data_IF_703781687151
#
_entry.id   IF_703781687151
#
_cell.length_a   1.000
_cell.length_b   1.000
_cell.length_c   1.000
_cell.angle_alpha   90.00
_cell.angle_beta   90.00
_cell.angle_gamma   90.00
#
_symmetry.space_group_name_H-M   'P 1'
#
loop_
_entity.id
_entity.type
_entity.pdbx_description
1 polymer ?
#
# COMPACT_ATOMS: atom_id res chain seq x y z
N UNK A 1 16.21 7.74 1.02
CA UNK A 1 15.77 7.22 2.14
C UNK A 1 14.52 7.28 3.06
N UNK A 2 13.90 8.40 2.76
CA UNK A 2 12.62 8.52 3.22
C UNK A 2 11.37 7.41 3.02
N UNK A 3 11.13 7.13 1.56
CA UNK A 3 10.92 6.04 0.89
C UNK A 3 10.85 4.95 1.73
N UNK A 4 11.61 4.61 2.38
CA UNK A 4 12.10 2.96 2.64
C UNK A 4 11.35 2.94 4.27
N UNK A 5 11.99 4.70 5.03
CA UNK A 5 11.10 4.48 6.40
C UNK A 5 9.86 4.20 6.17
N UNK A 6 9.38 4.85 5.12
CA UNK A 6 7.67 4.55 5.03
C UNK A 6 7.15 3.63 4.45
N UNK A 7 7.62 2.74 3.94
CA UNK A 7 7.42 1.16 3.51
C UNK A 7 7.60 0.56 4.96
N UNK A 8 8.65 0.76 5.69
CA UNK A 8 8.97 0.05 7.41
C UNK A 8 7.21 0.78 8.06
N UNK A 9 7.22 1.72 8.03
CA UNK A 9 6.62 2.55 8.68
C UNK A 9 4.92 1.58 8.06
N UNK A 10 4.97 1.31 7.02
CA UNK A 10 3.68 0.76 6.21
C UNK A 10 3.64 -1.11 7.35
N UNK A 11 4.59 -1.25 7.26
CA UNK A 11 4.74 -2.82 7.35
C UNK A 11 4.63 -2.89 8.90
N UNK A 12 4.47 -1.88 9.96
CA UNK A 12 4.53 -1.86 11.70
C UNK A 12 3.03 -1.22 11.26
N UNK A 13 2.43 -0.74 10.61
CA UNK A 13 0.77 -0.49 10.94
C UNK A 13 0.15 -1.75 10.13
N UNK A 14 0.27 -1.98 9.05
CA UNK A 14 -0.41 -3.96 8.48
C UNK A 14 -0.17 -4.64 9.88
N UNK A 15 0.96 -5.00 10.97
CA UNK A 15 1.01 -5.89 11.79
C UNK A 15 0.35 -5.20 12.81
N UNK A 16 0.01 -4.26 13.59
CA UNK A 16 -0.60 -3.90 14.24
C UNK A 16 -2.08 -4.13 13.59
N UNK A 17 -2.82 -3.27 12.70
CA UNK A 17 -4.16 -4.13 12.60
C UNK A 17 -4.41 -5.30 12.11
N UNK A 18 -3.88 -6.38 11.80
CA UNK A 18 -3.94 -7.66 11.63
C UNK A 18 -3.89 -8.64 13.25
N UNK A 19 -2.80 -7.65 13.89
CA UNK A 19 -2.87 -8.31 15.11
C UNK A 19 -4.16 -8.52 15.56
N UNK A 20 -4.84 -7.30 15.48
CA UNK A 20 -6.41 -7.47 16.53
C UNK A 20 -7.11 -8.13 16.02
N UNK A 21 -6.90 -8.74 14.63
CA UNK A 21 -7.59 -9.62 13.98
C UNK A 21 -7.86 -11.19 14.55
N UNK A 22 -6.26 -11.20 14.89
CA UNK A 22 -5.96 -12.93 15.44
C UNK A 22 -6.18 -13.04 16.88
N UNK A 23 -5.87 -11.60 17.49
CA UNK A 23 -5.37 -11.18 19.10
C UNK A 23 -6.14 -9.61 19.29
N UNK A 24 -7.93 -9.96 19.72
CA UNK A 24 -8.54 -8.39 19.73
C UNK A 24 -7.62 -8.16 20.65
N UNK A 25 -7.46 -6.40 20.72
CA UNK A 25 -7.42 -5.29 21.71
C UNK A 25 -8.62 -5.46 22.68
N UNK A 26 -8.45 -4.44 23.65
CA UNK A 26 -9.84 -4.15 24.84
C UNK A 26 -10.68 -3.29 23.75
N UNK A 27 -11.96 -3.78 24.38
CA UNK A 27 -12.73 -2.40 23.92
C UNK A 27 -12.70 -1.08 24.32
N UNK A 28 -13.39 0.05 23.36
CA UNK A 28 -13.69 -0.03 22.27
C UNK A 28 -12.62 -0.19 21.39
N UNK A 29 -11.60 0.10 21.38
CA UNK A 29 -10.18 -0.04 20.64
C UNK A 29 -10.08 -0.91 19.19
N UNK A 30 -10.56 -2.34 19.73
CA UNK A 30 -10.94 -3.34 18.64
C UNK A 30 -11.77 -3.18 17.23
N UNK A 31 -13.07 -2.32 17.82
CA UNK A 31 -13.45 -1.56 16.43
C UNK A 31 -13.54 -0.97 16.04
N UNK A 32 -12.76 0.48 16.56
CA UNK A 32 -11.75 1.30 15.64
C UNK A 32 -11.12 0.76 14.95
N UNK A 33 -10.20 -0.58 15.22
CA UNK A 33 -9.24 -0.78 14.42
C UNK A 33 -9.24 -2.08 13.40
N UNK A 34 -10.72 -2.69 13.59
CA UNK A 34 -10.93 -3.46 12.54
C UNK A 34 -11.56 -2.61 11.56
N UNK A 35 -12.64 -1.39 11.65
CA UNK A 35 -12.54 -0.22 10.89
C UNK A 35 -11.45 0.41 9.79
N UNK A 36 -10.66 0.36 10.95
CA UNK A 36 -8.89 1.23 10.32
C UNK A 36 -8.79 -0.02 9.22
N UNK A 37 -8.76 -1.60 9.71
CA UNK A 37 -8.27 -1.97 8.80
C UNK A 37 -9.25 -2.32 7.35
N UNK A 38 -10.48 -2.27 7.53
CA UNK A 38 -11.25 -2.26 6.60
C UNK A 38 -11.28 -1.05 5.16
N UNK A 39 -11.29 0.12 5.85
CA UNK A 39 -10.68 1.12 4.94
C UNK A 39 -9.01 1.00 4.53
N UNK A 40 -8.05 0.62 5.54
CA UNK A 40 -6.73 0.12 5.22
C UNK A 40 -6.82 -0.75 3.45
N UNK A 41 -7.21 -1.79 3.53
CA UNK A 41 -7.93 -3.04 2.66
C UNK A 41 -8.49 -2.39 1.33
N UNK A 42 -9.38 -1.64 1.36
CA UNK A 42 -10.17 -0.45 0.73
C UNK A 42 -9.17 0.93 -0.60
N UNK A 43 -8.95 1.33 0.31
CA UNK A 43 -7.92 2.48 0.03
C UNK A 43 -6.47 1.52 -0.46
N UNK A 44 -6.04 0.79 0.00
CA UNK A 44 -4.76 0.37 -0.70
C UNK A 44 -5.51 -0.59 -2.38
N UNK A 45 -6.32 -1.40 -1.81
CA UNK A 45 -7.17 -1.37 -3.26
C UNK A 45 -7.05 -0.66 -4.55
N UNK A 46 -8.00 0.19 -4.01
CA UNK A 46 -8.07 1.39 -4.72
C UNK A 46 -7.13 2.24 -5.63
N UNK A 47 -5.70 2.22 -4.53
CA UNK A 47 -4.75 2.70 -5.64
C UNK A 47 -4.17 1.66 -6.46
N UNK A 48 -4.55 0.49 -6.10
CA UNK A 48 -3.46 -0.95 -7.46
C UNK A 48 -4.45 -0.58 -8.34
N UNK A 49 -5.98 -0.25 -8.09
CA UNK A 49 -7.29 -0.14 -9.14
C UNK A 49 -6.87 0.96 -10.31
N UNK A 50 -6.50 1.69 -9.32
CA UNK A 50 -6.04 3.29 -10.08
C UNK A 50 -4.72 3.49 -10.90
N UNK A 51 -3.74 2.74 -10.66
CA UNK A 51 -2.56 2.65 -11.22
C UNK A 51 -2.15 2.34 -12.08
N UNK A 52 -3.61 0.44 -12.06
CA UNK A 52 -3.77 -0.08 -13.40
C UNK A 52 -4.56 0.34 -14.53
N UNK A 53 -5.57 1.16 -13.80
CA UNK A 53 -6.51 2.24 -15.31
C UNK A 53 -6.19 3.28 -15.62
N UNK A 54 -4.79 3.50 -14.90
CA UNK A 54 -4.11 5.07 -15.37
C UNK A 54 -2.74 4.49 -16.25
N UNK A 55 -2.72 3.04 -16.72
CA UNK A 55 -1.69 2.88 -17.54
C UNK A 55 -1.65 3.11 -18.70
N UNK A 56 -0.60 3.65 -19.22
CA UNK A 56 -1.07 3.86 -20.79
C UNK A 56 -0.49 2.71 -21.41
N UNK A 57 -0.75 2.85 -23.21
CA UNK A 57 -0.32 1.41 -23.70
C UNK A 57 1.39 1.40 -23.89
N UNK A 58 1.96 2.42 -23.75
CA UNK A 58 3.51 2.56 -24.03
C UNK A 58 3.98 2.35 -22.10
N UNK A 59 3.00 2.38 -21.50
CA UNK A 59 4.06 1.81 -20.16
C UNK A 59 4.41 0.49 -19.84
N UNK A 60 5.13 0.31 -19.13
CA UNK A 60 5.74 -1.40 -18.75
C UNK A 60 4.62 -1.83 -18.46
N UNK A 61 4.55 -3.13 -18.27
CA UNK A 61 3.30 -3.94 -17.56
C UNK A 61 3.93 -4.10 -16.22
N UNK A 62 2.95 -3.89 -15.60
CA UNK A 62 3.22 -4.10 -14.39
C UNK A 62 3.01 -5.72 -13.86
N UNK A 63 4.38 -6.22 -13.26
CA UNK A 63 3.85 -7.89 -12.75
C UNK A 63 3.32 -7.95 -11.78
N UNK A 64 2.64 -8.98 -11.49
CA UNK A 64 2.10 -9.38 -10.25
C UNK A 64 2.41 -9.24 -9.00
N UNK A 65 4.42 -9.33 -9.06
CA UNK A 65 5.13 -9.11 -7.80
C UNK A 65 4.58 -7.50 -7.32
N UNK A 66 4.73 -6.17 -8.86
CA UNK A 66 5.07 -5.00 -8.07
C UNK A 66 3.38 -4.80 -7.48
N UNK A 67 2.64 -5.48 -8.14
CA UNK A 67 0.83 -5.36 -8.07
C UNK A 67 1.03 -5.43 -6.55
N UNK A 68 1.24 -6.88 -5.52
CA UNK A 68 1.34 -7.20 -4.56
C UNK A 68 2.32 -5.88 -3.36
N UNK A 69 3.55 -5.29 -3.88
CA UNK A 69 3.83 -4.65 -3.36
C UNK A 69 2.84 -3.04 -3.23
N UNK A 70 2.33 -2.92 -4.59
CA UNK A 70 2.23 -1.79 -4.40
C UNK A 70 0.33 -1.95 -3.70
N UNK A 71 0.06 -3.06 -3.32
CA UNK A 71 -1.19 -3.13 -2.42
C UNK A 71 -0.79 -3.05 -0.92
N UNK A 72 1.00 -3.79 -0.77
CA UNK A 72 0.79 -3.93 0.68
C UNK A 72 1.55 -2.07 1.19
N UNK A 73 2.25 -1.88 0.52
CA UNK A 73 3.32 -0.21 0.33
C UNK A 73 2.87 0.77 0.11
N UNK A 74 1.37 0.40 -0.78
CA UNK A 74 0.82 1.57 -1.17
C UNK A 74 1.10 2.70 -2.07
N UNK A 75 1.17 4.06 -1.83
CA UNK A 75 1.98 5.08 -2.36
C UNK A 75 3.35 4.82 -2.51
N UNK A 76 3.58 4.26 -1.72
CA UNK A 76 5.38 4.54 -1.47
C UNK A 76 6.17 3.67 -2.48
N UNK A 77 5.58 2.61 -3.02
CA UNK A 77 5.76 1.64 -4.01
C UNK A 77 5.54 2.34 -5.02
N UNK A 78 4.35 3.03 -5.39
CA UNK A 78 4.33 3.89 -6.55
C UNK A 78 4.98 4.49 -7.17
N UNK A 79 5.67 5.12 -5.83
CA UNK A 79 6.33 6.45 -6.33
C UNK A 79 7.50 6.00 -6.57
N UNK A 80 7.98 4.58 -5.80
CA UNK A 80 9.67 4.50 -6.59
C UNK A 80 9.25 3.91 -7.47
N UNK A 81 8.08 2.85 -8.07
CA UNK A 81 7.83 2.46 -9.30
C UNK A 81 8.27 3.36 -10.57
N UNK A 82 7.57 4.90 -9.74
CA UNK A 82 7.02 5.61 -11.20
C UNK A 82 8.22 6.07 -11.46
N UNK A 83 9.29 6.87 -9.99
CA UNK A 83 10.89 7.22 -10.30
C UNK A 83 11.61 5.98 -11.41
N UNK A 84 11.69 4.87 -11.00
CA UNK A 84 12.18 3.70 -11.63
C UNK A 84 11.88 3.97 -13.29
N UNK A 85 11.15 4.13 -13.83
CA UNK A 85 10.36 3.70 -15.55
C UNK A 85 10.25 4.96 -15.66
N UNK A 86 9.96 6.39 -15.30
CA UNK A 86 9.56 7.45 -15.60
C UNK A 86 10.22 8.87 -15.12
N UNK A 87 11.67 8.46 -14.98
CA UNK A 87 12.92 9.27 -14.22
C UNK A 87 12.16 10.98 -14.54
N UNK A 88 12.28 11.69 -14.38
CA UNK A 88 11.96 13.71 -14.67
C UNK A 88 13.33 13.75 -15.08
N UNK A 89 13.36 14.16 -16.58
CA UNK A 89 14.67 14.98 -16.99
C UNK A 89 14.70 16.28 -15.62
N UNK A 90 16.09 16.16 -15.27
CA UNK A 90 16.26 17.00 -14.68
C UNK A 90 16.81 18.43 -15.39
#
# INVERSE_FOLDING_TARGET
>A
MLLNLGRLLMLCVWGFLLVNVVHPYPKPLTYFINVALFFMIMMHGLQLVLLRATQTKDAPPIDRLTQVKVFVFGVFELVAWQKKHFPRKK
#
